data_IF_841647919234
#
_entry.id   IF_841647919234
#
_cell.length_a   1.000
_cell.length_b   1.000
_cell.length_c   1.000
_cell.angle_alpha   90.00
_cell.angle_beta   90.00
_cell.angle_gamma   90.00
#
_symmetry.space_group_name_H-M   'P 1'
#
loop_
_entity.id
_entity.type
_entity.pdbx_description
1 polymer ?
#
# COMPACT_ATOMS: atom_id res chain seq x y z
N UNK A 1 -3.20 14.51 10.27
CA UNK A 1 -4.28 14.26 11.78
C UNK A 1 -3.62 15.22 12.88
N UNK A 2 -4.73 15.61 13.58
CA UNK A 2 -4.19 16.30 14.83
C UNK A 2 -4.06 15.68 16.00
N UNK A 3 -3.48 16.43 16.77
CA UNK A 3 -3.39 15.49 18.16
C UNK A 3 -4.67 15.60 19.07
N UNK A 4 -5.32 13.82 18.97
CA UNK A 4 -6.49 14.17 19.56
C UNK A 4 -7.36 13.24 18.74
N UNK A 5 -7.00 13.33 17.42
CA UNK A 5 -7.80 12.59 16.34
C UNK A 5 -8.12 11.43 16.59
N UNK A 6 -8.77 10.35 16.49
CA UNK A 6 -8.90 9.15 17.06
C UNK A 6 -8.76 8.20 15.75
N UNK A 7 -9.14 9.00 14.55
CA UNK A 7 -8.43 8.09 13.17
C UNK A 7 -8.32 8.43 12.16
N UNK A 8 -7.27 7.48 11.26
CA UNK A 8 -6.65 7.99 10.09
C UNK A 8 -6.99 8.07 8.89
N UNK A 9 -6.89 9.04 8.06
CA UNK A 9 -8.00 9.21 6.25
C UNK A 9 -6.33 8.44 5.46
N UNK A 10 -7.46 7.30 4.76
CA UNK A 10 -6.69 6.60 3.95
C UNK A 10 -7.31 7.00 2.19
N UNK A 11 -6.29 6.84 1.46
CA UNK A 11 -6.61 6.46 -0.11
C UNK A 11 -5.95 5.28 -0.62
N UNK A 12 -6.91 4.68 -1.07
CA UNK A 12 -6.53 3.78 -2.28
C UNK A 12 -6.45 4.19 -3.89
N UNK A 13 -5.53 3.89 -4.45
CA UNK A 13 -4.82 3.81 -5.83
C UNK A 13 -5.36 2.35 -6.78
N UNK A 14 -6.64 2.53 -7.52
CA UNK A 14 -6.49 1.48 -8.15
C UNK A 14 -6.63 1.91 -9.73
N UNK A 15 -5.41 1.09 -10.87
CA UNK A 15 -5.71 1.11 -12.26
C UNK A 15 -6.56 0.10 -12.71
N UNK A 16 -7.06 0.43 -13.15
CA UNK A 16 -8.36 -0.45 -13.76
C UNK A 16 -8.02 -0.31 -15.57
N UNK A 17 -8.56 -1.64 -15.83
CA UNK A 17 -8.96 -1.93 -17.54
C UNK A 17 -10.17 -1.02 -17.41
N UNK A 18 -9.95 -0.29 -19.03
CA UNK A 18 -11.06 0.92 -19.67
C UNK A 18 -12.07 0.60 -19.30
N UNK A 19 -13.09 1.20 -18.63
CA UNK A 19 -14.95 0.61 -18.24
C UNK A 19 -15.01 -0.13 -17.06
N UNK A 20 -13.77 -0.57 -16.33
CA UNK A 20 -13.47 -1.55 -15.44
C UNK A 20 -13.62 -0.72 -14.17
N UNK A 21 -15.12 -0.93 -13.24
CA UNK A 21 -14.80 -0.05 -11.96
C UNK A 21 -14.22 -1.16 -10.83
N UNK A 22 -13.07 -0.72 -10.05
CA UNK A 22 -12.53 -1.38 -8.87
C UNK A 22 -13.60 -1.75 -8.09
N UNK A 23 -13.00 -3.51 -7.65
CA UNK A 23 -13.78 -3.47 -6.20
C UNK A 23 -13.87 -2.76 -5.14
N UNK A 24 -14.93 -2.89 -4.10
CA UNK A 24 -15.11 -1.86 -2.99
C UNK A 24 -14.45 -2.37 -2.06
N UNK A 25 -13.59 -1.27 -1.16
CA UNK A 25 -12.73 -1.14 -0.28
C UNK A 25 -13.99 -1.43 0.79
N UNK A 26 -14.22 -2.05 1.78
CA UNK A 26 -14.87 -2.11 3.04
C UNK A 26 -14.48 -1.49 4.00
N UNK A 27 -15.08 -0.71 5.88
CA UNK A 27 -14.72 -0.95 6.89
C UNK A 27 -15.99 -0.86 7.43
N UNK A 28 -15.79 -2.25 7.96
CA UNK A 28 -17.44 -2.80 8.36
C UNK A 28 -18.26 -3.08 7.26
N UNK A 29 -19.35 -2.28 7.86
CA UNK A 29 -20.50 -3.09 6.84
C UNK A 29 -20.44 -1.49 5.90
N UNK A 30 -19.71 -0.62 5.99
CA UNK A 30 -19.43 0.91 4.83
C UNK A 30 -18.50 0.71 3.73
N UNK A 31 -19.24 0.56 2.48
CA UNK A 31 -18.41 0.96 1.10
C UNK A 31 -17.51 2.36 1.17
N UNK A 32 -16.37 2.31 1.09
CA UNK A 32 -15.39 3.27 0.62
C UNK A 32 -15.71 4.16 -0.59
N UNK A 33 -16.11 5.72 -0.61
CA UNK A 33 -16.26 6.17 -1.98
C UNK A 33 -15.48 6.05 -3.12
N UNK A 34 -15.88 5.88 -4.36
CA UNK A 34 -15.04 5.79 -5.32
C UNK A 34 -15.35 7.04 -6.13
N UNK A 35 -14.12 7.85 -6.77
CA UNK A 35 -14.00 8.30 -8.00
C UNK A 35 -13.05 7.90 -8.73
N UNK A 36 -13.56 8.49 -10.06
CA UNK A 36 -12.37 8.15 -11.13
C UNK A 36 -11.57 9.45 -11.03
N UNK A 37 -10.47 9.56 -11.19
CA UNK A 37 -9.45 10.57 -10.85
C UNK A 37 -8.31 10.78 -12.22
N UNK A 38 -8.93 9.88 -13.27
CA UNK A 38 -8.13 9.88 -14.96
C UNK A 38 -8.64 8.94 -15.31
N UNK A 39 -8.72 9.16 -16.76
CA UNK A 39 -9.28 8.37 -18.21
C UNK A 39 -7.68 8.29 -18.67
N UNK A 40 -7.09 7.32 -19.17
CA UNK A 40 -6.51 7.07 -20.22
C UNK A 40 -6.98 6.14 -21.65
N UNK A 41 -6.17 6.12 -22.99
CA UNK A 41 -6.86 5.07 -23.76
C UNK A 41 -7.21 3.63 -23.19
N UNK A 42 -6.34 2.64 -22.22
CA UNK A 42 -6.72 1.57 -21.96
C UNK A 42 -7.07 1.25 -20.99
N UNK A 43 -6.70 2.50 -20.09
CA UNK A 43 -6.55 2.10 -17.84
C UNK A 43 -7.71 3.50 -17.47
N UNK A 44 -8.65 3.33 -16.62
CA UNK A 44 -9.53 4.46 -15.61
C UNK A 44 -8.25 4.26 -14.37
N UNK A 45 -7.91 5.23 -14.06
CA UNK A 45 -7.25 5.52 -12.99
C UNK A 45 -8.31 5.62 -11.88
N UNK A 46 -8.75 5.45 -10.12
CA UNK A 46 -9.95 5.13 -9.23
C UNK A 46 -9.20 5.75 -8.29
N UNK A 47 -9.88 6.55 -7.15
CA UNK A 47 -9.31 6.85 -6.01
C UNK A 47 -10.37 6.66 -5.24
N UNK A 48 -10.32 5.10 -3.99
CA UNK A 48 -11.20 5.00 -2.85
C UNK A 48 -10.62 5.66 -1.52
N UNK A 49 -11.34 6.11 -0.43
CA UNK A 49 -10.97 6.99 0.59
C UNK A 49 -11.85 6.81 1.38
N UNK A 50 -11.02 6.64 2.54
CA UNK A 50 -11.52 5.61 3.59
C UNK A 50 -11.08 6.32 5.14
N UNK A 51 -11.50 5.85 5.92
CA UNK A 51 -11.29 6.07 7.32
C UNK A 51 -10.87 4.85 8.49
N UNK A 52 -10.02 4.44 8.99
CA UNK A 52 -9.63 3.72 10.10
C UNK A 52 -9.27 4.38 11.39
N UNK A 53 -9.45 3.76 12.50
CA UNK A 53 -9.66 3.93 13.89
C UNK A 53 -7.98 4.00 14.15
N UNK A 54 -7.39 4.80 14.83
CA UNK A 54 -6.08 4.78 15.20
C UNK A 54 -5.09 4.05 15.78
N UNK A 55 -4.27 3.16 15.60
CA UNK A 55 -3.74 1.95 16.04
C UNK A 55 -4.23 0.52 15.37
N UNK A 56 -4.41 -0.65 15.86
CA UNK A 56 -4.72 -2.19 14.41
C UNK A 56 -6.45 -1.84 14.15
N UNK A 57 -6.21 -1.58 12.67
CA UNK A 57 -8.00 -1.82 12.35
C UNK A 57 -7.62 -2.91 11.07
N UNK A 58 -8.35 -3.27 10.24
CA UNK A 58 -8.92 -3.84 8.71
C UNK A 58 -9.57 -3.24 7.68
N UNK A 59 -9.37 -3.28 6.37
CA UNK A 59 -10.38 -3.06 6.04
C UNK A 59 -10.31 -4.32 4.82
N UNK A 60 -11.75 -4.57 4.25
CA UNK A 60 -11.87 -5.50 3.71
C UNK A 60 -11.78 -5.35 2.20
N UNK A 61 -11.31 -6.49 1.25
CA UNK A 61 -11.25 -5.70 -0.05
C UNK A 61 -10.81 -7.33 -0.80
N UNK A 62 -11.67 -7.72 -1.95
CA UNK A 62 -11.74 -8.57 -2.59
C UNK A 62 -12.08 -9.97 -1.70
N UNK A 63 -12.79 -10.31 -0.53
CA UNK A 63 -12.71 -11.26 0.04
C UNK A 63 -11.60 -11.41 1.03
N UNK A 64 -10.85 -10.70 1.56
CA UNK A 64 -9.73 -10.56 2.08
C UNK A 64 -9.59 -9.10 3.15
N UNK A 65 -9.52 -9.52 4.42
CA UNK A 65 -9.25 -8.68 5.26
C UNK A 65 -7.38 -8.49 5.48
N UNK A 66 -7.26 -6.89 5.27
CA UNK A 66 -5.90 -6.23 5.35
C UNK A 66 -5.37 -5.23 6.68
N UNK A 67 -4.68 -5.95 7.39
CA UNK A 67 -4.62 -5.14 8.48
C UNK A 67 -3.55 -4.10 8.06
N UNK A 68 -4.23 -2.71 8.73
CA UNK A 68 -3.45 -2.12 8.66
C UNK A 68 -2.88 -1.32 10.35
N UNK A 69 -1.52 -0.83 10.84
CA UNK A 69 -1.43 -0.17 11.94
C UNK A 69 -0.81 0.77 11.46
N UNK A 70 -1.72 1.70 11.81
CA UNK A 70 -1.65 3.57 11.62
C UNK A 70 -1.52 4.22 12.82
N UNK A 71 -0.74 4.44 14.12
CA UNK A 71 -0.92 4.58 15.05
C UNK A 71 0.14 5.81 14.81
N UNK A 72 -0.51 7.04 14.83
CA UNK A 72 0.24 8.50 14.23
C UNK A 72 0.16 8.98 16.01
N UNK A 73 -0.16 8.66 17.31
CA UNK A 73 0.07 9.67 18.11
C UNK A 73 1.48 9.25 19.11
N UNK A 74 1.94 10.01 19.31
CA UNK A 74 3.00 9.89 20.57
C UNK A 74 4.01 9.70 18.73
N UNK A 75 5.30 8.56 19.41
CA UNK A 75 6.17 8.49 18.65
C UNK A 75 5.94 7.26 18.04
N UNK A 76 5.68 7.78 16.69
CA UNK A 76 5.24 6.81 15.08
C UNK A 76 6.46 6.42 14.76
N UNK A 77 7.38 4.95 14.54
CA UNK A 77 8.13 4.68 13.61
C UNK A 77 7.43 4.58 12.04
N UNK A 78 8.45 5.19 11.25
CA UNK A 78 8.48 5.48 9.78
C UNK A 78 9.57 4.38 9.36
N UNK A 79 9.19 3.92 7.92
CA UNK A 79 10.27 3.43 7.60
C UNK A 79 10.27 4.12 6.12
N UNK A 80 11.30 4.20 5.22
CA UNK A 80 11.29 4.74 4.04
C UNK A 80 12.46 3.70 3.50
N UNK A 81 11.80 3.45 1.84
CA UNK A 81 12.33 2.06 1.50
C UNK A 81 12.35 3.12 -0.62
N UNK A 82 13.40 2.53 -1.12
CA UNK A 82 13.99 2.51 -2.31
C UNK A 82 14.27 2.19 -3.11
N UNK A 83 14.28 1.83 -4.22
CA UNK A 83 14.81 0.73 -5.67
C UNK A 83 14.13 -0.46 -4.90
N UNK A 84 13.60 -1.80 -5.71
CA UNK A 84 13.56 -3.01 -5.43
C UNK A 84 14.74 -3.98 -6.07
N UNK A 85 15.12 -3.39 -6.74
CA UNK A 85 17.20 -4.20 -7.32
C UNK A 85 16.39 -5.42 -8.03
N UNK A 86 15.30 -5.41 -8.80
CA UNK A 86 15.31 -6.53 -9.85
C UNK A 86 16.10 -5.56 -11.48
N UNK A 87 16.88 -5.99 -11.56
CA UNK A 87 17.38 -4.95 -12.96
C UNK A 87 17.85 -6.87 -14.10
N UNK A 88 17.99 -6.66 -14.82
CA UNK A 88 18.62 -7.71 -15.60
C UNK A 88 19.68 -8.40 -15.17
N UNK A 89 20.25 -9.27 -14.25
CA UNK A 89 21.30 -10.25 -13.85
C UNK A 89 20.92 -10.23 -12.37
N UNK A 90 20.24 -9.24 -11.60
CA UNK A 90 19.26 -9.68 -10.45
C UNK A 90 18.71 -10.81 -10.13
N UNK A 91 17.66 -11.26 -11.68
CA UNK A 91 17.09 -12.33 -11.39
C UNK A 91 17.94 -13.73 -11.58
N UNK A 92 18.93 -13.60 -11.59
CA UNK A 92 19.81 -14.92 -11.52
C UNK A 92 20.01 -15.56 -9.80
N UNK A 93 19.45 -14.72 -9.06
CA UNK A 93 20.15 -14.65 -7.59
C UNK A 93 18.55 -15.44 -6.97
N UNK A 94 19.03 -16.36 -6.42
CA UNK A 94 18.16 -16.99 -5.61
C UNK A 94 16.91 -16.10 -5.00
N UNK A 95 15.86 -16.71 -4.91
CA UNK A 95 14.60 -15.69 -4.55
C UNK A 95 14.92 -15.00 -2.99
N UNK A 96 15.19 -16.22 -1.82
CA UNK A 96 15.60 -16.18 -0.80
C UNK A 96 16.48 -14.72 -0.34
N UNK A 97 17.49 -14.58 -1.57
CA UNK A 97 18.66 -13.54 -1.65
C UNK A 97 18.27 -12.53 -2.09
N UNK A 98 17.00 -12.59 -3.28
CA UNK A 98 16.68 -11.15 -3.66
C UNK A 98 15.29 -10.38 -2.76
N UNK A 99 14.79 -11.09 -1.99
CA UNK A 99 14.22 -10.93 -1.02
C UNK A 99 14.48 -10.39 0.27
N UNK A 100 15.80 -10.62 1.06
CA UNK A 100 16.38 -10.37 2.04
C UNK A 100 15.88 -9.34 3.34
N UNK A 101 15.80 -8.31 2.59
CA UNK A 101 15.91 -7.06 3.17
C UNK A 101 14.24 -6.80 3.37
N UNK A 102 13.26 -7.16 2.03
CA UNK A 102 11.91 -7.16 2.52
C UNK A 102 11.34 -8.00 3.73
N UNK A 103 12.37 -9.33 3.90
CA UNK A 103 12.02 -10.53 4.74
C UNK A 103 12.12 -9.67 5.88
N UNK A 104 13.50 -9.01 6.11
CA UNK A 104 14.03 -8.57 7.37
C UNK A 104 13.02 -7.14 7.98
N UNK A 105 12.21 -6.35 6.85
CA UNK A 105 11.12 -5.56 7.02
C UNK A 105 10.07 -5.64 7.40
N UNK A 106 9.53 -7.00 7.03
CA UNK A 106 8.67 -7.79 7.83
C UNK A 106 8.75 -8.10 8.95
N UNK A 107 9.71 -8.98 9.35
CA UNK A 107 10.17 -9.42 10.54
C UNK A 107 10.13 -8.34 11.80
N UNK A 108 10.88 -7.38 11.25
CA UNK A 108 10.66 -6.20 11.99
C UNK A 108 9.72 -5.20 12.22
N UNK A 109 8.55 -5.24 11.36
CA UNK A 109 7.48 -4.46 11.46
C UNK A 109 5.95 -5.66 12.03
N UNK A 110 6.72 -6.77 12.34
CA UNK A 110 6.09 -7.88 12.76
C UNK A 110 6.02 -7.70 14.53
N UNK A 111 7.14 -7.36 14.88
CA UNK A 111 7.58 -7.19 16.46
C UNK A 111 6.98 -5.73 17.37
N UNK A 112 7.93 -4.69 15.95
CA UNK A 112 7.18 -3.40 16.41
C UNK A 112 6.61 -2.41 14.96
N UNK A 113 5.39 -2.40 14.96
CA UNK A 113 4.62 -2.04 13.98
C UNK A 113 5.22 -0.60 12.78
N UNK A 114 5.68 -0.44 11.87
CA UNK A 114 5.51 0.91 11.16
C UNK A 114 4.41 1.21 10.91
N UNK A 115 3.83 2.75 11.76
CA UNK A 115 2.99 3.46 11.22
C UNK A 115 2.75 4.02 9.94
N UNK A 116 4.02 4.62 9.18
CA UNK A 116 4.24 4.41 7.72
C UNK A 116 5.53 3.88 7.24
N UNK A 117 5.33 3.15 5.77
CA UNK A 117 6.47 3.08 5.23
C UNK A 117 6.22 4.07 3.77
N UNK A 118 7.38 4.44 3.67
CA UNK A 118 7.11 5.72 2.09
C UNK A 118 8.15 4.93 0.88
N UNK A 119 7.21 4.70 0.07
CA UNK A 119 8.14 4.33 -1.22
C UNK A 119 8.93 5.39 -2.22
N UNK A 120 10.34 5.51 -1.85
CA UNK A 120 11.14 6.55 -2.67
C UNK A 120 10.84 6.32 -4.43
N UNK A 121 10.48 5.73 -4.90
CA UNK A 121 10.63 5.35 -6.39
C UNK A 121 11.58 3.96 -6.54
N UNK A 122 11.57 3.71 -7.85
CA UNK A 122 12.26 2.33 -8.20
C UNK A 122 11.81 1.45 -8.03
N UNK A 123 10.14 0.89 -8.00
CA UNK A 123 9.81 -0.15 -7.75
C UNK A 123 9.43 -1.18 -8.60
N UNK A 124 9.67 -0.74 -9.68
CA UNK A 124 9.42 -1.17 -11.00
C UNK A 124 10.70 -0.72 -12.62
N UNK A 125 11.51 -1.71 -12.45
CA UNK A 125 12.56 -1.28 -13.19
C UNK A 125 11.93 -1.96 -14.55
N UNK A 126 12.05 -1.26 -15.61
CA UNK A 126 11.42 -1.41 -17.11
C UNK A 126 12.43 -1.84 -17.97
N UNK A 127 13.93 -1.83 -18.10
CA UNK A 127 15.13 -1.38 -18.58
C UNK A 127 14.73 -2.14 -20.13
N UNK A 128 13.75 -3.71 -19.71
CA UNK A 128 14.07 -4.54 -20.75
C UNK A 128 12.64 -4.60 -21.66
N UNK A 129 12.01 -3.64 -22.07
CA UNK A 129 10.84 -3.15 -22.24
C UNK A 129 11.38 -2.47 -23.19
N UNK A 130 11.46 -3.10 -24.17
CA UNK A 130 11.92 -2.47 -25.59
C UNK A 130 11.00 -2.55 -26.67
#
# INVERSE_FOLDING_TARGET
DRAGDTHVHLAALFIAPKGVRPPAIRVGADAAPVSLLAEYRATDIYRARFTLPQGRADYHLNGQDYPVCADLRGDARLGFVSCNGEETGDMDREGSERNVMWARLRAEHAQDPLALLLHGGDQVYADEVT
#
